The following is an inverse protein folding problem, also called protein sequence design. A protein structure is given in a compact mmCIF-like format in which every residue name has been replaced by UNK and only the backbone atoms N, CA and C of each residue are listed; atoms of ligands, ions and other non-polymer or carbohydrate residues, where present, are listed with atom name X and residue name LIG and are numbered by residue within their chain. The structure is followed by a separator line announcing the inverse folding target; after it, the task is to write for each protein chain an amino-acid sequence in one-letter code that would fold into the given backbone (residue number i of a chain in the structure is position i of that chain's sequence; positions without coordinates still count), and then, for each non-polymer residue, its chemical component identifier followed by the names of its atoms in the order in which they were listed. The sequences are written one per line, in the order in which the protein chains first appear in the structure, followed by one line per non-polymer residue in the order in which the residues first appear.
data_IF_854755845581
#
_entry.id   IF_854755845581
#
_cell.length_a   1.000
_cell.length_b   1.000
_cell.length_c   1.000
_cell.angle_alpha   90.00
_cell.angle_beta   90.00
_cell.angle_gamma   90.00
#
_symmetry.space_group_name_H-M   'P 1'
#
loop_
_entity.id
_entity.type
_entity.pdbx_description
1 polymer ?
#
# COMPACT_ATOMS: atom_id res chain seq x y z
N UNK A 1 37.26 36.68 -39.98
CA UNK A 1 36.17 35.66 -39.98
C UNK A 1 36.57 34.62 -39.53
N UNK A 2 37.75 34.32 -38.55
CA UNK A 2 37.55 32.52 -37.92
C UNK A 2 36.92 32.83 -36.78
N UNK A 3 36.43 33.24 -36.22
CA UNK A 3 35.95 33.12 -34.81
C UNK A 3 34.08 32.61 -34.66
N UNK A 4 33.79 32.49 -35.75
CA UNK A 4 32.65 32.04 -35.43
C UNK A 4 31.71 30.63 -35.88
N UNK A 5 33.12 29.61 -36.35
CA UNK A 5 32.75 28.83 -36.64
C UNK A 5 32.88 27.13 -35.55
N UNK A 6 33.19 28.10 -33.91
CA UNK A 6 33.76 26.91 -32.89
C UNK A 6 32.44 27.29 -32.29
N UNK A 7 31.37 28.18 -32.09
CA UNK A 7 30.20 27.92 -31.11
C UNK A 7 29.06 26.94 -31.81
N UNK A 8 29.42 26.40 -33.08
CA UNK A 8 27.83 26.20 -33.33
C UNK A 8 28.34 24.44 -33.67
N UNK A 9 29.70 23.76 -33.24
CA UNK A 9 30.09 22.72 -32.72
C UNK A 9 29.12 21.69 -31.26
N UNK A 10 29.37 23.22 -30.60
CA UNK A 10 28.30 22.34 -29.29
C UNK A 10 27.03 22.16 -29.30
N UNK A 11 26.50 23.14 -29.96
CA UNK A 11 25.03 22.76 -30.06
C UNK A 11 24.16 21.45 -30.65
N UNK A 12 25.36 20.32 -31.38
CA UNK A 12 24.91 19.57 -31.85
C UNK A 12 24.74 18.40 -30.79
N UNK A 13 26.04 18.65 -30.08
CA UNK A 13 26.04 17.70 -28.81
C UNK A 13 24.93 17.63 -27.80
N UNK A 14 24.10 18.17 -27.67
CA UNK A 14 23.02 18.33 -26.95
C UNK A 14 21.60 17.78 -27.68
N UNK A 15 21.51 17.46 -28.82
CA UNK A 15 20.63 16.55 -29.74
C UNK A 15 20.75 15.12 -29.57
N UNK A 16 21.63 14.66 -29.41
CA UNK A 16 22.39 13.03 -29.43
C UNK A 16 21.34 12.47 -28.24
N UNK A 17 21.22 13.06 -27.38
CA UNK A 17 21.12 12.32 -25.96
C UNK A 17 19.26 12.24 -26.56
N UNK A 18 18.81 13.19 -27.05
CA UNK A 18 17.23 12.62 -26.91
C UNK A 18 16.98 11.13 -28.17
N UNK A 19 17.67 10.98 -28.80
CA UNK A 19 17.71 9.38 -29.66
C UNK A 19 17.71 8.46 -28.89
N UNK A 20 16.62 7.49 -29.06
CA UNK A 20 16.51 6.46 -28.30
C UNK A 20 17.55 5.47 -29.06
N UNK A 21 18.38 4.96 -28.87
CA UNK A 21 19.47 3.98 -29.45
C UNK A 21 18.58 2.56 -28.62
N UNK A 22 19.54 1.86 -30.02
CA UNK A 22 18.88 0.34 -29.51
C UNK A 22 19.88 0.33 -27.56
N UNK A 23 20.65 0.27 -27.76
CA UNK A 23 21.27 0.17 -26.20
C UNK A 23 20.65 0.71 -25.31
N UNK A 24 19.91 1.81 -25.16
CA UNK A 24 18.68 2.52 -24.48
C UNK A 24 17.80 1.84 -23.94
N UNK A 25 17.39 1.19 -25.56
CA UNK A 25 16.23 0.32 -25.42
C UNK A 25 16.59 -1.26 -24.89
N UNK A 26 17.25 -1.45 -24.86
CA UNK A 26 17.86 -2.39 -23.69
C UNK A 26 17.86 -2.40 -22.33
N UNK A 27 18.68 -1.03 -21.76
CA UNK A 27 18.85 -0.80 -20.92
C UNK A 27 17.08 -0.36 -20.28
N UNK A 28 16.51 0.25 -20.72
CA UNK A 28 14.72 0.52 -20.51
C UNK A 28 14.04 -1.25 -20.24
N UNK A 29 14.09 -2.26 -21.25
CA UNK A 29 14.00 -3.17 -21.09
C UNK A 29 14.26 -4.05 -19.54
N UNK A 30 15.71 -4.28 -19.63
CA UNK A 30 16.06 -4.80 -18.34
C UNK A 30 15.68 -3.31 -17.21
N UNK A 31 15.28 -2.88 -16.63
CA UNK A 31 14.55 -2.13 -15.84
C UNK A 31 13.36 -2.50 -15.43
N UNK A 32 12.41 -2.40 -17.10
CA UNK A 32 10.71 -2.81 -16.65
C UNK A 32 10.73 -4.40 -16.05
N UNK A 33 12.23 -4.87 -16.77
CA UNK A 33 12.35 -6.51 -16.20
C UNK A 33 12.15 -6.63 -14.44
N UNK A 34 13.01 -5.93 -14.38
CA UNK A 34 13.45 -5.57 -12.26
C UNK A 34 12.38 -4.90 -12.09
N UNK A 35 11.31 -4.74 -12.44
CA UNK A 35 10.45 -3.74 -11.67
C UNK A 35 8.81 -4.52 -12.20
N UNK A 36 9.23 -5.82 -12.72
CA UNK A 36 7.59 -6.33 -13.18
C UNK A 36 6.68 -6.37 -12.08
N UNK A 37 7.53 -6.97 -10.99
CA UNK A 37 6.43 -7.55 -9.91
C UNK A 37 6.17 -5.81 -8.81
N UNK A 38 6.89 -4.91 -9.21
CA UNK A 38 5.76 -3.84 -8.96
C UNK A 38 4.73 -3.09 -9.88
N UNK A 39 4.99 -3.38 -11.30
CA UNK A 39 3.95 -3.38 -12.49
C UNK A 39 2.94 -4.28 -12.30
N UNK A 40 3.26 -5.33 -11.80
CA UNK A 40 2.33 -6.61 -11.03
C UNK A 40 1.06 -5.89 -10.04
N UNK A 41 2.16 -5.48 -9.03
CA UNK A 41 1.27 -4.79 -7.71
C UNK A 41 0.15 -3.82 -8.39
N UNK A 42 0.68 -3.06 -9.03
CA UNK A 42 -0.11 -2.23 -9.65
C UNK A 42 -1.56 -2.61 -10.22
N UNK A 43 -1.23 -3.31 -11.06
CA UNK A 43 -2.54 -3.84 -11.87
C UNK A 43 -3.28 -5.07 -10.82
N UNK A 44 -2.82 -5.72 -9.81
CA UNK A 44 -3.30 -6.41 -8.45
C UNK A 44 -4.21 -5.22 -7.99
N UNK A 45 -3.82 -4.24 -7.33
CA UNK A 45 -4.37 -3.04 -6.78
C UNK A 45 -5.63 -2.41 -7.37
N UNK A 46 -5.67 -2.45 -8.66
CA UNK A 46 -6.56 -1.92 -9.77
C UNK A 46 -7.74 -2.99 -10.12
N UNK A 47 -7.55 -4.06 -10.03
CA UNK A 47 -8.59 -5.03 -10.13
C UNK A 47 -9.28 -5.45 -8.76
N UNK A 48 -8.32 -5.15 -7.73
CA UNK A 48 -8.75 -5.75 -6.15
C UNK A 48 -9.99 -4.59 -5.81
N UNK A 49 -9.45 -3.07 -6.32
CA UNK A 49 -10.22 -2.29 -5.86
C UNK A 49 -11.74 -1.99 -6.15
N UNK A 50 -12.55 -2.85 -7.09
CA UNK A 50 -14.03 -2.78 -7.17
C UNK A 50 -14.63 -3.91 -5.97
N UNK A 51 -13.89 -4.73 -6.08
CA UNK A 51 -13.99 -5.81 -5.25
C UNK A 51 -14.07 -5.27 -3.62
N UNK A 52 -12.97 -4.59 -2.89
CA UNK A 52 -12.93 -4.22 -2.05
C UNK A 52 -14.20 -2.98 -1.44
N UNK A 53 -14.68 -2.42 -3.10
CA UNK A 53 -15.75 -1.46 -2.81
C UNK A 53 -17.13 -1.95 -2.51
N UNK A 54 -17.95 -3.37 -2.97
CA UNK A 54 -18.55 -3.83 -3.17
C UNK A 54 -18.40 -4.57 -1.96
N UNK A 55 -17.19 -5.53 -1.24
CA UNK A 55 -17.43 -5.97 0.17
C UNK A 55 -18.08 -4.79 1.36
N UNK A 56 -17.35 -3.62 1.08
CA UNK A 56 -17.86 -2.57 1.82
C UNK A 56 -19.02 -2.43 2.28
N UNK A 57 -19.76 -2.53 1.24
CA UNK A 57 -21.20 -2.02 0.64
C UNK A 57 -22.00 -3.21 1.21
N UNK A 58 -21.11 -4.97 0.83
CA UNK A 58 -21.91 -5.65 1.44
C UNK A 58 -22.36 -5.67 2.58
N UNK A 59 -20.90 -5.63 3.43
CA UNK A 59 -21.17 -5.63 5.28
C UNK A 59 -21.91 -4.58 5.68
N UNK A 60 -22.38 -3.34 5.29
CA UNK A 60 -23.33 -2.27 5.50
C UNK A 60 -24.44 -2.90 5.33
N UNK A 61 -25.29 -3.59 4.45
CA UNK A 61 -25.92 -3.73 3.90
C UNK A 61 -26.38 -5.60 5.02
N UNK A 62 -25.53 -6.27 5.20
CA UNK A 62 -25.67 -7.10 6.16
C UNK A 62 -25.82 -6.86 7.40
N UNK A 63 -25.39 -5.86 8.04
CA UNK A 63 -25.17 -5.45 9.47
C UNK A 63 -26.90 -4.32 9.55
N UNK A 64 -27.50 -3.90 8.57
CA UNK A 64 -28.37 -3.66 8.17
C UNK A 64 -29.61 -4.05 8.48
N UNK A 65 -29.75 -4.94 7.25
CA UNK A 65 -30.99 -5.56 6.64
C UNK A 65 -31.52 -7.12 6.89
N UNK A 66 -30.18 -7.62 7.16
CA UNK A 66 -30.01 -8.81 7.42
C UNK A 66 -30.33 -9.68 8.79
N UNK A 67 -30.66 -10.58 8.94
CA UNK A 67 -31.04 -11.14 10.16
C UNK A 67 -29.53 -11.94 11.18
N UNK A 68 -29.48 -11.84 12.09
CA UNK A 68 -28.04 -12.27 12.67
C UNK A 68 -27.48 -14.13 12.34
N UNK A 69 -28.48 -14.87 12.70
CA UNK A 69 -28.48 -16.04 12.63
C UNK A 69 -28.11 -16.49 10.52
N UNK A 70 -28.62 -15.85 9.67
CA UNK A 70 -27.85 -15.60 8.44
C UNK A 70 -27.11 -14.89 7.74
N UNK A 71 -26.10 -13.86 8.73
CA UNK A 71 -25.37 -13.12 8.17
C UNK A 71 -23.83 -13.38 7.83
N UNK A 72 -23.36 -15.09 8.46
CA UNK A 72 -22.55 -15.28 8.29
C UNK A 72 -22.49 -16.18 6.94
N UNK A 73 -23.74 -17.04 6.33
CA UNK A 73 -23.75 -18.01 5.29
C UNK A 73 -23.90 -16.93 4.19
N UNK A 74 -24.74 -15.66 4.38
CA UNK A 74 -24.37 -14.68 2.81
C UNK A 74 -23.24 -14.21 3.31
N UNK A 75 -22.25 -14.13 4.27
CA UNK A 75 -21.27 -13.52 4.08
C UNK A 75 -20.30 -13.97 3.01
N UNK A 76 -20.58 -15.18 3.45
CA UNK A 76 -19.33 -16.62 3.06
C UNK A 76 -19.76 -16.53 1.32
N UNK A 77 -20.73 -16.44 0.81
CA UNK A 77 -21.46 -16.52 -0.27
C UNK A 77 -20.62 -15.40 -0.96
N UNK A 78 -20.92 -13.78 -0.16
CA UNK A 78 -20.49 -12.81 -0.74
C UNK A 78 -18.99 -12.83 -1.17
N UNK A 79 -18.08 -13.42 0.22
CA UNK A 79 -17.03 -13.29 -0.29
C UNK A 79 -15.97 -14.87 -1.75
N UNK A 80 -17.25 -15.33 -1.58
CA UNK A 80 -17.23 -16.74 -2.78
C UNK A 80 -17.17 -15.57 -3.94
N UNK A 81 -18.10 -15.10 -4.25
CA UNK A 81 -17.95 -14.32 -5.28
C UNK A 81 -17.23 -13.06 -5.86
N UNK A 82 -16.74 -12.23 -4.58
CA UNK A 82 -15.75 -11.35 -4.88
C UNK A 82 -14.44 -12.10 -5.26
N UNK A 83 -14.19 -13.32 -4.64
CA UNK A 83 -13.19 -13.97 -4.84
C UNK A 83 -13.25 -14.38 -6.26
N UNK A 84 -14.14 -14.87 -7.06
CA UNK A 84 -13.89 -15.55 -8.36
C UNK A 84 -14.05 -14.26 -9.37
N UNK A 85 -14.60 -13.03 -8.80
CA UNK A 85 -14.14 -11.93 -9.68
C UNK A 85 -12.65 -11.47 -9.43
N UNK A 86 -11.68 -11.49 -8.74
CA UNK A 86 -10.70 -11.32 -7.88
C UNK A 86 -9.77 -12.41 -9.21
N UNK A 87 -10.13 -13.38 -8.61
CA UNK A 87 -9.52 -14.35 -9.69
C UNK A 87 -9.65 -14.87 -11.10
N UNK A 88 -10.40 -14.08 -11.99
CA UNK A 88 -10.87 -13.73 -12.98
C UNK A 88 -9.98 -12.42 -13.27
N UNK A 89 -9.98 -11.40 -12.65
CA UNK A 89 -9.74 -9.95 -13.12
C UNK A 89 -8.54 -9.57 -13.01
N UNK A 90 -7.76 -10.34 -11.89
CA UNK A 90 -6.11 -10.00 -11.92
C UNK A 90 -5.35 -10.30 -12.82
N UNK A 91 -5.24 -11.74 -13.62
CA UNK A 91 -4.47 -12.09 -14.72
C UNK A 91 -4.66 -10.90 -16.00
N UNK A 92 -5.99 -10.56 -15.88
CA UNK A 92 -6.80 -9.68 -17.35
C UNK A 92 -5.65 -8.15 -17.17
N UNK A 93 -6.04 -7.50 -15.98
CA UNK A 93 -5.42 -6.41 -15.50
C UNK A 93 -3.76 -6.79 -15.81
N UNK A 94 -3.13 -7.31 -15.19
CA UNK A 94 -1.72 -7.53 -15.00
C UNK A 94 -1.32 -8.48 -17.05
N UNK A 95 -1.65 -8.78 -16.96
CA UNK A 95 -1.53 -9.01 -18.27
C UNK A 95 -1.21 -7.32 -19.22
N UNK A 96 -2.36 -6.62 -19.31
CA UNK A 96 -1.99 -5.33 -19.91
C UNK A 96 -1.48 -4.82 -19.35
N UNK A 97 -1.39 -4.48 -17.89
CA UNK A 97 -0.04 -3.74 -17.34
C UNK A 97 1.57 -4.11 -17.94
N UNK A 98 1.60 -5.25 -17.92
CA UNK A 98 3.00 -5.82 -18.45
C UNK A 98 2.96 -5.09 -20.25
N UNK A 99 1.87 -5.49 -20.72
CA UNK A 99 1.89 -4.63 -22.58
C UNK A 99 2.26 -3.24 -22.55
N UNK A 100 1.55 -2.71 -21.23
CA UNK A 100 1.80 -1.68 -21.38
C UNK A 100 2.52 -0.57 -21.12
N UNK A 101 3.94 -1.54 -20.31
CA UNK A 101 4.54 -0.75 -19.11
C UNK A 101 5.85 -0.46 -20.32
N UNK A 102 6.06 -1.04 -21.68
CA UNK A 102 7.28 -0.01 -22.78
C UNK A 102 6.75 0.55 -23.23
N UNK A 103 5.59 1.00 -23.44
CA UNK A 103 5.27 2.31 -24.30
C UNK A 103 4.59 3.49 -23.18
N UNK A 104 4.92 3.39 -21.90
CA UNK A 104 4.29 3.94 -21.01
C UNK A 104 5.49 4.38 -20.02
N UNK A 105 5.71 3.38 -19.53
CA UNK A 105 6.87 3.56 -18.15
C UNK A 105 8.50 3.67 -19.14
N UNK A 106 8.74 2.55 -20.05
CA UNK A 106 9.67 2.98 -20.91
C UNK A 106 10.07 3.71 -21.66
N UNK A 107 8.85 4.03 -22.60
CA UNK A 107 9.55 5.47 -23.12
C UNK A 107 9.52 6.43 -22.03
N UNK A 108 9.05 6.89 -20.85
CA UNK A 108 9.38 8.03 -19.90
C UNK A 108 10.96 7.80 -19.64
N UNK A 109 11.18 6.30 -19.64
CA UNK A 109 12.39 6.46 -19.04
C UNK A 109 13.60 6.98 -19.93
N UNK A 110 12.89 6.34 -21.67
CA UNK A 110 13.94 6.62 -22.41
C UNK A 110 14.40 8.57 -23.05
N UNK A 111 12.64 9.25 -22.66
CA UNK A 111 13.07 10.70 -22.97
C UNK A 111 13.67 11.27 -21.60
N UNK A 112 13.26 11.12 -20.19
CA UNK A 112 14.19 11.40 -19.42
C UNK A 112 15.24 10.86 -18.47
N UNK A 113 15.69 9.96 -19.12
CA UNK A 113 17.44 9.47 -18.67
C UNK A 113 18.45 9.40 -20.31
N UNK A 114 19.45 9.77 -19.99
CA UNK A 114 20.45 9.59 -21.38
C UNK A 114 21.17 8.19 -20.77
N UNK A 115 22.22 7.30 -21.65
CA UNK A 115 22.08 6.19 -21.70
C UNK A 115 23.02 5.70 -20.46
N UNK A 116 23.90 6.97 -19.58
CA UNK A 116 24.70 6.60 -18.98
C UNK A 116 23.97 6.63 -17.48
N UNK A 117 23.08 7.45 -17.52
CA UNK A 117 22.11 7.73 -16.11
C UNK A 117 21.05 6.28 -16.14
N UNK A 118 21.02 5.72 -17.63
CA UNK A 118 20.04 4.29 -16.99
C UNK A 118 20.95 2.99 -16.39
N UNK A 119 22.53 2.87 -17.29
CA UNK A 119 23.65 2.32 -16.41
C UNK A 119 23.42 2.71 -14.97
N UNK A 120 23.65 3.88 -14.90
CA UNK A 120 23.67 3.98 -13.12
C UNK A 120 22.49 3.58 -12.35
N UNK A 121 21.41 3.67 -13.31
CA UNK A 121 19.91 3.36 -12.36
C UNK A 121 20.12 2.11 -12.10
N UNK A 122 20.16 1.28 -13.28
CA UNK A 122 20.02 -0.46 -13.64
C UNK A 122 21.12 -0.63 -12.32
N UNK A 123 22.51 -0.22 -12.05
CA UNK A 123 23.14 -0.66 -11.09
C UNK A 123 22.97 -0.25 -9.74
N UNK A 124 22.48 0.54 -9.70
CA UNK A 124 20.97 1.02 -7.79
C UNK A 124 20.39 0.14 -8.24
N UNK A 125 19.94 -0.62 -8.80
CA UNK A 125 18.48 -1.16 -8.60
C UNK A 125 18.90 -2.87 -8.70
N UNK A 126 19.69 -2.86 -9.32
CA UNK A 126 20.83 -4.49 -8.99
C UNK A 126 21.49 -4.42 -7.71
N UNK A 127 21.85 -3.37 -7.16
CA UNK A 127 22.74 -3.35 -6.10
C UNK A 127 22.51 -4.41 -4.88
N UNK A 128 23.18 -5.27 -4.24
CA UNK A 128 22.74 -5.94 -3.55
C UNK A 128 22.39 -5.22 -1.90
N UNK A 129 22.61 -3.71 -1.60
CA UNK A 129 22.67 -2.84 -0.84
C UNK A 129 21.04 -2.48 -0.87
N UNK A 130 20.82 -2.18 -2.27
CA UNK A 130 19.44 -1.61 -2.51
C UNK A 130 18.40 -3.16 -2.03
N UNK A 131 18.55 -3.87 -2.69
CA UNK A 131 17.70 -4.92 -2.68
C UNK A 131 17.71 -5.48 -0.65
N UNK A 132 18.86 -5.22 0.05
CA UNK A 132 18.28 -5.70 1.74
C UNK A 132 17.99 -4.59 1.90
N UNK A 133 18.15 -3.37 1.39
CA UNK A 133 17.34 -1.95 2.31
C UNK A 133 15.34 -2.49 1.67
N UNK A 134 15.64 -2.60 0.68
CA UNK A 134 13.94 -2.69 0.22
C UNK A 134 13.69 -3.81 0.80
N UNK A 135 14.12 -5.04 1.28
CA UNK A 135 13.47 -5.97 2.02
C UNK A 135 13.00 -5.22 3.34
N UNK A 136 14.13 -4.68 4.21
CA UNK A 136 14.09 -4.17 5.32
C UNK A 136 12.65 -3.25 5.68
N UNK A 137 12.02 -2.33 4.46
CA UNK A 137 11.05 -1.78 4.64
C UNK A 137 9.95 -2.09 5.44
N UNK A 138 9.39 -3.45 5.21
CA UNK A 138 8.16 -3.86 6.17
C UNK A 138 8.86 -3.83 7.65
N UNK A 139 9.78 -4.56 7.63
CA UNK A 139 10.10 -4.40 9.40
C UNK A 139 10.77 -3.11 9.90
N UNK A 140 11.11 -2.10 9.31
CA UNK A 140 11.27 -0.79 9.63
C UNK A 140 10.16 -0.15 10.12
N UNK A 141 9.07 -0.32 8.78
CA UNK A 141 7.73 0.12 9.20
C UNK A 141 6.73 -0.43 10.21
N UNK A 142 7.21 -1.67 10.88
CA UNK A 142 6.30 -2.32 11.71
C UNK A 142 6.77 -2.11 12.87
N UNK A 143 8.30 -1.73 13.32
CA UNK A 143 8.50 -0.94 14.13
C UNK A 143 8.37 -0.06 14.48
N UNK A 144 8.71 1.05 13.90
CA UNK A 144 8.04 2.40 13.94
C UNK A 144 6.57 2.08 14.32
N UNK A 145 5.48 1.48 13.79
CA UNK A 145 4.18 1.82 13.91
C UNK A 145 3.83 1.08 15.66
N UNK A 146 4.55 -0.35 15.36
CA UNK A 146 4.49 -0.90 17.23
C UNK A 146 4.28 0.20 18.28
N UNK A 147 6.16 0.93 18.43
CA UNK A 147 6.29 1.82 18.79
C UNK A 147 5.50 3.04 18.85
N UNK A 148 5.20 3.72 17.92
CA UNK A 148 4.33 5.03 17.73
C UNK A 148 2.89 4.28 18.39
N UNK A 149 2.38 3.43 18.05
CA UNK A 149 1.01 3.23 18.64
C UNK A 149 0.96 3.00 20.37
N UNK A 150 2.32 2.18 20.97
CA UNK A 150 2.61 1.85 22.34
C UNK A 150 2.27 3.28 22.88
N UNK A 151 3.60 4.10 22.38
CA UNK A 151 3.33 5.46 22.43
C UNK A 151 2.44 6.58 22.69
N UNK A 152 1.52 6.53 22.07
CA UNK A 152 0.50 7.86 21.36
C UNK A 152 -0.70 6.73 22.25
N UNK A 153 -1.13 5.86 22.60
CA UNK A 153 -2.21 5.40 22.52
C UNK A 153 -2.91 5.81 23.97
N UNK A 154 -1.52 6.51 25.73
CA UNK A 154 -2.16 6.59 26.83
C UNK A 154 -3.17 8.64 26.42
N UNK A 155 -2.63 8.94 25.41
CA UNK A 155 -2.74 10.74 24.79
C UNK A 155 -3.92 9.97 23.82
N UNK A 156 -4.05 9.41 22.83
CA UNK A 156 -4.92 9.01 21.87
C UNK A 156 -6.42 8.79 22.24
N UNK A 157 -6.43 7.41 23.07
CA UNK A 157 -7.28 6.44 23.38
C UNK A 157 -8.82 7.31 24.14
N UNK A 158 -8.25 8.42 25.12
CA UNK A 158 -9.30 9.47 25.85
C UNK A 158 -9.54 10.22 24.69
N UNK A 159 -9.40 10.87 23.48
CA UNK A 159 -9.90 11.32 22.58
C UNK A 159 -10.31 10.63 21.41
N UNK A 160 -9.98 9.26 21.25
CA UNK A 160 -11.21 8.25 20.21
C UNK A 160 -12.54 8.36 21.65
N UNK A 161 -12.51 8.02 22.50
CA UNK A 161 -13.65 7.98 23.46
C UNK A 161 -14.40 8.95 24.02
N UNK A 162 -13.99 10.15 23.84
CA UNK A 162 -14.68 11.81 23.72
C UNK A 162 -14.97 12.03 22.42
N UNK A 163 -14.45 11.44 21.28
CA UNK A 163 -14.94 11.65 20.26
C UNK A 163 -16.46 10.99 19.83
N UNK A 164 -16.55 9.56 20.06
CA UNK A 164 -17.04 8.52 20.24
C UNK A 164 -18.37 8.66 21.04
N UNK A 165 -18.25 9.02 21.92
CA UNK A 165 -19.20 9.91 22.93
C UNK A 165 -20.14 11.23 22.34
N UNK A 166 -19.21 11.87 21.66
CA UNK A 166 -19.95 13.39 20.59
C UNK A 166 -20.35 12.60 19.53
N UNK A 167 -20.26 12.36 19.21
CA UNK A 167 -20.91 11.46 17.73
C UNK A 167 -22.07 10.54 18.13
N UNK A 168 -22.29 9.66 19.18
CA UNK A 168 -23.08 9.03 20.16
C UNK A 168 -24.52 10.14 20.18
N UNK A 169 -23.88 11.19 20.83
CA UNK A 169 -24.98 12.32 21.36
C UNK A 169 -25.71 12.74 19.87
N UNK A 170 -24.42 13.48 19.11
CA UNK A 170 -25.34 13.75 17.56
C UNK A 170 -26.50 12.50 17.03
N UNK A 171 -26.05 11.33 17.34
CA UNK A 171 -26.68 10.53 16.90
C UNK A 171 -28.28 10.24 17.26
N UNK A 172 -28.44 10.55 19.01
CA UNK A 172 -28.89 10.16 19.33
C UNK A 172 -29.04 8.38 19.67
N UNK A 173 -28.05 8.06 19.88
CA UNK A 173 -27.79 6.80 20.73
C UNK A 173 -27.27 7.14 21.53
N UNK A 174 -27.74 6.22 22.81
CA UNK A 174 -27.83 6.07 24.21
C UNK A 174 -26.44 5.68 24.56
N UNK A 175 -25.47 6.37 24.88
CA UNK A 175 -24.40 5.62 25.73
C UNK A 175 -24.29 5.22 27.05
N UNK A 176 -24.50 3.81 26.95
CA UNK A 176 -24.51 3.11 27.72
C UNK A 176 -22.87 3.38 28.02
N UNK A 177 -22.77 3.61 29.93
CA UNK A 177 -21.45 3.71 30.34
C UNK A 177 -21.01 2.14 30.18
N UNK A 178 -19.28 2.33 30.20
CA UNK A 178 -18.99 0.78 30.28
C UNK A 178 -19.20 0.39 31.98
N UNK A 179 -19.34 -0.98 32.06
CA UNK A 179 -19.35 -1.22 33.26
C UNK A 179 -18.13 -0.66 34.19
N UNK A 180 -18.24 -0.30 35.18
CA UNK A 180 -17.38 0.00 36.05
C UNK A 180 -16.57 -1.51 36.63
N UNK A 181 -15.40 -0.89 36.52
CA UNK A 181 -14.86 -2.49 37.27
C UNK A 181 -15.01 -2.88 38.42
N UNK A 182 -15.41 -4.07 38.40
CA UNK A 182 -16.00 -4.70 39.63
C UNK A 182 -14.46 -5.30 40.25
N UNK A 183 -14.66 -3.97 41.61
CA UNK A 183 -13.99 -4.22 42.69
C UNK A 183 -14.07 -5.41 43.14
N UNK A 184 -13.27 -6.44 43.20
CA UNK A 184 -13.78 -7.97 43.58
C UNK A 184 -13.41 -7.57 45.37
N UNK A 185 -14.44 -7.54 46.02
CA UNK A 185 -13.75 -7.40 47.78
C UNK A 185 -13.10 -8.14 48.05
N UNK A 186 -11.69 -7.67 48.66
CA UNK A 186 -10.75 -8.17 48.87
C UNK A 186 -11.02 -9.26 50.33
N UNK A 187 -10.93 -10.52 50.09
CA UNK A 187 -11.07 -11.77 51.29
C UNK A 187 -9.98 -11.16 52.61
N UNK A 188 -11.18 -11.14 53.52
CA UNK A 188 -10.36 -10.86 55.09
C UNK A 188 -9.16 -11.57 55.13
N UNK A 189 -8.27 -11.01 55.82
CA UNK A 189 -6.84 -11.93 55.97
C UNK A 189 -7.37 -13.26 57.12
N UNK A 190 -6.96 -14.48 57.14
CA UNK A 190 -7.11 -15.62 58.37
C UNK A 190 -6.87 -15.24 59.22
N UNK A 191 -7.54 -15.13 60.99
CA UNK A 191 -6.40 -14.98 61.59
C UNK A 191 -5.70 -16.58 62.32
N UNK A 192 -4.48 -15.95 62.21
CA UNK A 192 -3.99 -17.14 62.94
C UNK A 192 -4.07 -17.40 64.29
N UNK A 193 -4.26 -18.80 64.09
CA UNK A 193 -4.55 -19.28 65.54
C UNK A 193 -3.34 -19.47 66.16
N UNK A 194 -2.89 -19.10 67.19
CA UNK A 194 -2.06 -19.55 68.00
C UNK A 194 -2.26 -20.91 69.01
N UNK A 195 -1.79 -22.02 69.01
CA UNK A 195 -1.28 -23.13 69.73
C UNK A 195 -0.09 -23.69 69.57
#
# INVERSE_FOLDING_TARGET
MKKLFVLALLFASALAAAQSTPAKKELVAKILQLQQSSIEGVARAIAEQPAAMVMQRANAVLQARIPPDKREAIAKDVQGDLKKYVDEAVPVVRERAVKLAPSTIGAMLEEKFSEEELKQLLAIIESPVNRKYLQLGGEMQKALTDKLVAETRPVIDPKIKAMELAVATHLGIPVTAPPAPTTTPAKPPAKAASN
#
